data_IF_839540357674
#
_entry.id   IF_839540357674
#
_cell.length_a   1.000
_cell.length_b   1.000
_cell.length_c   1.000
_cell.angle_alpha   90.00
_cell.angle_beta   90.00
_cell.angle_gamma   90.00
#
_symmetry.space_group_name_H-M   'P 1'
#
loop_
_entity.id
_entity.type
_entity.pdbx_description
1 polymer ?
#
# COMPACT_ATOMS: atom_id res chain seq x y z
N UNK A 1 8.90 20.62 43.32
CA UNK A 1 9.33 19.92 42.16
C UNK A 1 7.82 19.75 41.74
N UNK A 2 7.01 20.60 40.59
CA UNK A 2 6.17 19.99 39.68
C UNK A 2 6.27 18.96 39.06
N UNK A 3 5.54 18.16 39.32
CA UNK A 3 5.61 16.70 38.19
C UNK A 3 5.40 17.16 37.00
N UNK A 4 5.99 17.46 35.61
CA UNK A 4 5.81 17.16 34.65
C UNK A 4 4.60 16.03 34.18
N UNK A 5 3.88 16.58 33.73
CA UNK A 5 2.82 15.86 32.96
C UNK A 5 3.58 15.44 31.99
N UNK A 6 3.53 14.54 31.31
CA UNK A 6 3.36 13.52 30.18
C UNK A 6 3.15 14.28 28.80
N UNK A 7 3.97 14.91 28.14
CA UNK A 7 3.72 15.30 26.93
C UNK A 7 3.57 14.31 25.63
N UNK A 8 1.88 13.84 25.59
CA UNK A 8 1.87 12.73 24.63
C UNK A 8 1.74 13.67 23.41
N UNK A 9 2.71 12.96 22.48
CA UNK A 9 2.96 14.18 21.40
C UNK A 9 2.52 13.43 19.94
N UNK A 10 1.20 12.83 20.48
CA UNK A 10 0.39 11.87 19.86
C UNK A 10 -1.02 13.04 19.67
N UNK A 11 -2.01 13.18 18.61
CA UNK A 11 -2.95 13.84 18.21
C UNK A 11 -3.77 12.40 18.08
N UNK A 12 -5.23 12.52 18.81
CA UNK A 12 -6.05 11.33 18.56
C UNK A 12 -7.23 11.80 18.16
N UNK A 13 -8.03 11.73 17.65
CA UNK A 13 -9.27 11.73 16.94
C UNK A 13 -10.56 10.63 17.41
N UNK A 14 -11.46 10.92 18.05
CA UNK A 14 -12.46 9.71 18.46
C UNK A 14 -12.90 9.97 16.63
N UNK A 15 -13.47 8.50 17.16
CA UNK A 15 -14.14 7.82 15.89
C UNK A 15 -15.47 7.05 16.43
N UNK A 16 -16.29 7.19 15.36
CA UNK A 16 -17.93 6.73 16.06
C UNK A 16 -17.58 5.34 15.87
N UNK A 17 -16.69 4.53 15.22
CA UNK A 17 -16.82 3.41 15.14
C UNK A 17 -14.95 2.94 14.31
N UNK A 18 -15.04 1.42 14.40
CA UNK A 18 -13.49 0.27 14.49
C UNK A 18 -13.37 1.44 13.02
N UNK A 19 -11.87 1.94 13.09
CA UNK A 19 -11.13 2.11 11.56
C UNK A 19 -10.37 1.07 10.97
N UNK A 20 -10.69 0.52 9.98
CA UNK A 20 -10.51 -0.70 9.03
C UNK A 20 -9.09 0.11 8.30
N UNK A 21 -9.11 1.05 7.84
CA UNK A 21 -8.25 1.54 6.72
C UNK A 21 -7.82 3.01 6.72
N UNK A 22 -6.74 3.39 6.79
CA UNK A 22 -6.59 5.20 6.64
C UNK A 22 -5.27 5.48 5.56
N UNK A 23 -5.90 6.50 4.43
CA UNK A 23 -5.28 6.96 3.77
C UNK A 23 -4.50 8.38 3.56
N UNK A 24 -3.35 8.45 3.72
CA UNK A 24 -3.25 10.48 3.24
C UNK A 24 -3.54 10.20 1.74
N UNK A 25 -3.68 11.64 1.35
CA UNK A 25 -3.95 12.31 -0.09
C UNK A 25 -2.44 11.76 -0.58
N UNK A 26 -1.57 10.94 -1.28
CA UNK A 26 -0.35 11.08 -1.85
C UNK A 26 0.09 12.26 -2.82
N UNK A 27 -0.95 12.91 -3.64
CA UNK A 27 -0.90 13.95 -4.33
C UNK A 27 -0.90 15.47 -4.12
N UNK A 28 -0.26 16.09 -4.52
CA UNK A 28 0.39 17.43 -3.52
C UNK A 28 -0.87 18.55 -4.70
N UNK A 29 -1.18 18.06 -5.23
CA UNK A 29 -2.57 18.44 -6.51
C UNK A 29 -3.21 19.69 -5.83
N UNK A 30 -3.19 21.09 -6.19
CA UNK A 30 -4.44 21.85 -5.41
C UNK A 30 -4.62 21.77 -3.99
N UNK A 31 -3.76 22.24 -3.42
CA UNK A 31 -3.79 22.25 -1.51
C UNK A 31 -4.31 21.10 -0.86
N UNK A 32 -4.54 19.88 -1.63
CA UNK A 32 -4.80 18.62 -1.52
C UNK A 32 -4.18 17.44 -0.32
N UNK A 33 -3.05 17.73 -0.55
CA UNK A 33 -1.81 16.70 -0.02
C UNK A 33 -2.12 16.53 1.55
N UNK A 34 -3.09 17.40 2.56
CA UNK A 34 -3.28 17.75 3.98
C UNK A 34 -4.65 16.60 3.98
N UNK A 35 -5.08 15.98 2.79
CA UNK A 35 -6.22 15.29 3.15
C UNK A 35 -6.00 13.69 3.53
N UNK A 36 -6.52 13.30 4.54
CA UNK A 36 -6.57 11.91 5.23
C UNK A 36 -8.40 11.34 4.97
N UNK A 37 -8.41 10.17 4.25
CA UNK A 37 -9.64 9.19 4.63
C UNK A 37 -9.11 8.45 5.57
N UNK A 38 -10.30 8.25 6.23
CA UNK A 38 -10.31 6.77 6.93
C UNK A 38 -11.87 5.89 7.13
N UNK A 39 -11.80 4.53 6.42
CA UNK A 39 -13.08 4.12 6.51
C UNK A 39 -13.24 3.16 7.64
N UNK A 40 -14.59 3.35 7.98
CA UNK A 40 -15.03 2.36 9.15
C UNK A 40 -16.09 1.24 8.50
N UNK A 41 -16.80 0.56 9.24
CA UNK A 41 -17.67 -0.55 9.22
C UNK A 41 -18.76 0.56 8.11
N UNK A 42 -19.24 0.80 7.39
CA UNK A 42 -20.71 1.63 7.15
C UNK A 42 -20.27 3.02 6.53
N UNK A 43 -19.01 4.07 6.72
CA UNK A 43 -18.83 5.10 6.19
C UNK A 43 -16.84 5.42 5.75
N UNK A 44 -17.15 6.49 4.83
CA UNK A 44 -15.54 6.74 5.00
C UNK A 44 -15.98 8.31 4.91
N UNK A 45 -14.95 8.90 5.91
CA UNK A 45 -14.65 10.28 6.65
C UNK A 45 -13.40 10.68 5.93
N UNK A 46 -13.53 12.17 5.33
CA UNK A 46 -12.83 12.56 4.94
C UNK A 46 -12.42 13.85 5.31
N UNK A 47 -11.00 14.17 6.03
CA UNK A 47 -10.71 15.38 7.01
C UNK A 47 -9.60 15.79 6.29
N UNK A 48 -8.99 17.42 7.12
CA UNK A 48 -7.70 17.93 6.82
C UNK A 48 -6.79 17.63 7.79
N UNK A 49 -5.54 17.35 7.57
CA UNK A 49 -4.80 17.46 8.98
C UNK A 49 -3.78 19.03 8.89
N UNK A 50 -3.63 19.72 9.48
CA UNK A 50 -3.51 21.01 9.37
C UNK A 50 -1.99 21.24 10.56
N UNK A 51 -0.63 21.73 10.17
CA UNK A 51 0.30 22.14 11.44
C UNK A 51 0.24 23.38 11.60
N UNK A 52 -0.12 23.94 12.60
CA UNK A 52 0.03 25.31 13.07
C UNK A 52 1.75 25.51 13.20
N UNK A 53 2.52 26.50 12.41
CA UNK A 53 3.42 26.95 13.03
C UNK A 53 3.00 28.42 13.26
N UNK A 54 2.99 28.59 14.43
CA UNK A 54 3.17 30.11 15.18
C UNK A 54 4.50 30.18 15.68
N UNK A 55 5.38 31.22 15.77
CA UNK A 55 6.68 31.77 16.04
C UNK A 55 7.07 31.45 17.05
N UNK A 56 6.51 30.55 18.21
CA UNK A 56 7.56 30.30 19.61
C UNK A 56 7.37 28.89 19.71
N UNK A 57 6.20 28.37 19.56
CA UNK A 57 5.68 26.94 19.77
C UNK A 57 4.99 26.26 18.98
N UNK A 58 5.38 24.82 18.21
CA UNK A 58 5.10 24.46 17.24
C UNK A 58 3.62 23.84 17.92
N UNK A 59 2.59 23.92 17.86
CA UNK A 59 0.99 23.92 18.49
C UNK A 59 0.63 22.80 17.40
N UNK A 60 0.39 21.62 18.09
CA UNK A 60 -0.02 20.52 17.75
C UNK A 60 -0.55 20.03 16.45
N UNK A 61 -0.68 18.85 15.83
CA UNK A 61 -1.39 18.67 14.54
C UNK A 61 -3.02 19.10 14.84
N UNK A 62 -3.67 19.70 13.89
CA UNK A 62 -5.31 20.03 14.21
C UNK A 62 -5.37 19.31 12.98
N UNK A 63 -6.87 18.29 13.63
CA UNK A 63 -7.99 17.72 12.09
C UNK A 63 -9.24 18.21 12.20
N UNK A 64 -9.52 18.32 11.41
CA UNK A 64 -11.00 18.68 10.63
C UNK A 64 -11.79 18.10 10.04
N UNK A 65 -12.72 17.65 10.54
CA UNK A 65 -13.72 16.58 9.36
C UNK A 65 -14.14 17.80 8.21
N UNK A 66 -13.75 17.18 7.01
CA UNK A 66 -14.73 17.70 5.79
C UNK A 66 -15.87 17.31 6.02
N UNK A 67 -15.98 15.54 5.63
CA UNK A 67 -17.11 15.37 5.18
C UNK A 67 -17.09 13.52 5.64
N UNK A 68 -18.36 13.24 5.85
CA UNK A 68 -18.75 11.45 6.03
C UNK A 68 -19.10 11.66 4.78
N UNK A 69 -19.10 10.14 4.38
CA UNK A 69 -19.76 9.67 3.24
C UNK A 69 -20.50 8.26 3.65
N UNK A 70 -21.41 7.96 3.68
CA UNK A 70 -22.24 6.88 3.82
C UNK A 70 -22.00 6.09 2.74
N UNK A 71 -21.13 4.71 3.13
CA UNK A 71 -20.96 3.67 2.23
C UNK A 71 -21.72 2.18 2.75
N UNK A 72 -22.30 1.77 3.70
CA UNK A 72 -23.67 0.74 4.08
C UNK A 72 -22.59 -0.41 4.24
N UNK A 73 -21.72 -0.33 3.71
CA UNK A 73 -20.43 -1.46 4.03
C UNK A 73 -19.23 -1.53 4.39
N UNK A 74 -18.86 -2.41 5.04
CA UNK A 74 -16.96 -2.31 6.16
C UNK A 74 -16.31 -1.91 4.50
N UNK A 75 -15.34 -0.92 5.05
CA UNK A 75 -14.42 -0.31 3.92
C UNK A 75 -12.91 -1.14 4.10
N UNK A 76 -12.27 -1.57 3.24
CA UNK A 76 -11.25 -2.21 3.26
C UNK A 76 -10.09 -1.97 2.73
N UNK A 77 -10.24 -1.33 1.44
CA UNK A 77 -8.96 -0.10 1.24
C UNK A 77 -9.66 0.99 0.47
N UNK A 78 -8.68 2.09 0.28
CA UNK A 78 -9.19 3.40 0.24
C UNK A 78 -8.10 3.80 -1.07
N UNK A 79 -8.12 4.41 -1.85
CA UNK A 79 -7.13 5.02 -2.98
C UNK A 79 -7.85 6.16 -3.39
N UNK A 80 -6.93 7.49 -3.37
CA UNK A 80 -7.52 8.72 -3.87
C UNK A 80 -6.91 9.24 -5.60
N UNK A 81 -7.52 9.52 -6.10
CA UNK A 81 -7.29 10.64 -7.48
C UNK A 81 -6.45 11.54 -7.51
N UNK A 82 -5.36 11.50 -8.61
CA UNK A 82 -5.00 12.85 -8.71
C UNK A 82 -5.67 13.99 -8.92
N UNK A 83 -6.81 13.85 -9.08
CA UNK A 83 -7.79 14.61 -10.50
C UNK A 83 -8.54 15.36 -8.73
N UNK A 84 -7.91 14.76 -7.10
CA UNK A 84 -8.72 15.44 -6.22
C UNK A 84 -8.03 17.34 -5.71
N UNK A 85 -8.71 17.72 -5.72
CA UNK A 85 -8.27 19.20 -5.65
C UNK A 85 -9.28 20.16 -4.79
N UNK A 86 -8.74 20.95 -4.10
CA UNK A 86 -9.42 21.59 -2.93
C UNK A 86 -9.22 23.41 -3.54
N UNK A 87 -8.33 23.21 -4.19
CA UNK A 87 -8.39 24.86 -4.96
C UNK A 87 -9.20 25.34 -5.86
N UNK A 88 -9.99 24.41 -6.45
CA UNK A 88 -11.19 24.13 -7.43
C UNK A 88 -12.63 24.64 -7.03
N UNK A 89 -13.04 25.51 -7.70
CA UNK A 89 -14.59 26.02 -7.30
C UNK A 89 -15.56 25.77 -8.47
N UNK A 90 -16.38 24.48 -7.75
CA UNK A 90 -16.73 23.65 -6.19
C UNK A 90 -15.24 23.16 -6.63
N UNK A 91 -14.61 22.89 -4.96
CA UNK A 91 -13.67 21.58 -4.71
C UNK A 91 -13.95 20.45 -5.40
N UNK A 92 -13.08 19.64 -5.60
CA UNK A 92 -13.58 18.01 -6.34
C UNK A 92 -12.72 16.82 -5.38
N UNK A 93 -13.24 16.00 -5.01
CA UNK A 93 -12.83 15.08 -4.15
C UNK A 93 -13.20 13.96 -4.70
N UNK A 94 -12.27 13.25 -5.24
CA UNK A 94 -12.26 11.41 -6.22
C UNK A 94 -11.42 10.78 -5.47
N UNK A 95 -12.14 9.63 -5.03
CA UNK A 95 -11.17 8.63 -4.53
C UNK A 95 -12.52 7.17 -4.68
N UNK A 96 -11.60 6.15 -4.35
CA UNK A 96 -12.28 4.66 -4.83
C UNK A 96 -11.85 3.83 -3.16
N UNK A 97 -13.15 3.48 -3.41
CA UNK A 97 -12.80 1.99 -2.01
C UNK A 97 -13.00 0.89 -2.78
N UNK A 98 -12.44 -0.28 -2.04
CA UNK A 98 -12.49 -1.65 -1.78
C UNK A 98 -12.99 -2.06 -0.40
N UNK A 99 -14.39 -2.63 -0.78
CA UNK A 99 -15.21 -2.72 0.67
C UNK A 99 -15.68 -4.63 0.72
N UNK A 100 -16.30 -4.70 1.77
CA UNK A 100 -16.41 -6.09 2.42
C UNK A 100 -17.40 -6.98 0.72
N UNK A 101 -18.28 -6.14 0.36
CA UNK A 101 -18.95 -7.17 -0.70
C UNK A 101 -18.12 -6.93 -2.23
N UNK A 102 -17.01 -6.70 -2.30
CA UNK A 102 -16.07 -7.29 -3.48
C UNK A 102 -16.12 -6.28 -4.23
N UNK A 103 -16.80 -5.31 -3.84
CA UNK A 103 -16.99 -3.76 -5.56
C UNK A 103 -16.07 -3.00 -4.98
N UNK A 104 -15.74 -2.34 -6.15
CA UNK A 104 -14.94 -1.13 -6.24
C UNK A 104 -15.93 0.21 -6.16
N UNK A 105 -15.92 1.07 -5.06
CA UNK A 105 -17.07 2.55 -5.61
C UNK A 105 -16.13 3.41 -6.00
N UNK A 106 -16.03 3.73 -7.05
CA UNK A 106 -15.98 5.15 -7.13
C UNK A 106 -16.65 6.49 -7.11
N UNK A 107 -15.91 7.47 -5.89
CA UNK A 107 -16.49 8.28 -5.15
C UNK A 107 -16.40 9.64 -5.74
N UNK A 108 -17.20 10.69 -6.47
CA UNK A 108 -17.06 11.61 -6.46
C UNK A 108 -17.67 12.86 -6.00
N UNK A 109 -16.87 13.84 -5.47
CA UNK A 109 -17.57 14.98 -4.46
C UNK A 109 -17.47 16.40 -4.65
N UNK A 110 -18.14 17.07 -4.18
CA UNK A 110 -17.93 18.80 -4.57
C UNK A 110 -18.52 19.17 -3.16
N UNK A 111 -17.82 18.38 -2.03
CA UNK A 111 -17.93 19.04 -0.67
C UNK A 111 -19.32 19.60 -0.10
N UNK A 112 -20.09 19.61 -1.34
CA UNK A 112 -21.66 20.18 -1.24
C UNK A 112 -22.60 19.33 -1.53
N UNK A 113 -23.21 19.74 -2.92
CA UNK A 113 -24.50 19.16 -2.47
C UNK A 113 -24.46 17.58 -3.93
N UNK A 114 -23.19 17.32 -4.63
CA UNK A 114 -23.11 16.69 -5.14
C UNK A 114 -21.81 15.46 -4.65
N UNK A 115 -22.50 14.35 -4.48
CA UNK A 115 -21.74 13.29 -3.75
C UNK A 115 -22.64 12.35 -4.23
N UNK A 116 -21.73 11.79 -5.44
CA UNK A 116 -22.14 10.69 -6.23
C UNK A 116 -21.13 9.23 -6.19
N UNK A 117 -21.32 7.82 -6.66
CA UNK A 117 -20.20 7.03 -6.84
C UNK A 117 -21.22 6.18 -8.00
N UNK A 118 -20.16 6.00 -8.64
CA UNK A 118 -20.37 4.36 -9.15
C UNK A 118 -19.95 3.17 -8.39
N UNK A 119 -20.54 1.98 -9.06
CA UNK A 119 -20.02 0.60 -8.62
C UNK A 119 -19.21 0.22 -9.75
N UNK A 120 -18.10 -0.44 -9.63
CA UNK A 120 -17.05 -1.27 -10.63
C UNK A 120 -17.39 -2.41 -9.84
N UNK A 121 -18.09 -3.16 -10.81
CA UNK A 121 -18.43 -5.04 -10.48
C UNK A 121 -17.57 -5.88 -11.04
N UNK A 122 -16.80 -7.12 -10.61
CA UNK A 122 -16.31 -7.76 -11.43
C UNK A 122 -15.29 -9.15 -11.18
N UNK A 123 -15.10 -8.78 -9.38
CA UNK A 123 -13.94 -9.10 -8.52
C UNK A 123 -14.98 -10.07 -7.93
N UNK A 124 -14.29 -11.31 -8.27
CA UNK A 124 -15.68 -12.44 -7.17
C UNK A 124 -14.92 -12.69 -5.47
N UNK A 125 -13.89 -12.21 -4.63
CA UNK A 125 -13.23 -12.41 -3.83
C UNK A 125 -12.79 -10.97 -3.33
N UNK A 126 -12.49 -11.12 -2.43
CA UNK A 126 -11.94 -9.65 -1.66
C UNK A 126 -10.32 -8.71 -2.30
N UNK A 127 -10.53 -7.88 -2.41
CA UNK A 127 -9.76 -6.65 -2.99
C UNK A 127 -9.09 -6.59 -2.03
N UNK A 128 -7.90 -6.95 -2.24
CA UNK A 128 -6.34 -6.47 -1.32
C UNK A 128 -5.80 -5.50 -1.73
N UNK A 129 -6.01 -4.55 -2.78
CA UNK A 129 -4.88 -3.41 -3.47
C UNK A 129 -6.00 -2.97 -4.54
N UNK A 130 -5.72 -1.67 -4.46
CA UNK A 130 -6.49 -0.38 -5.15
C UNK A 130 -5.67 1.10 -5.48
N UNK A 131 -5.13 1.06 -6.51
CA UNK A 131 -4.23 2.24 -6.87
C UNK A 131 -4.55 3.05 -8.09
N UNK A 132 -4.91 4.30 -8.34
CA UNK A 132 -5.21 5.04 -9.22
C UNK A 132 -3.92 5.74 -9.82
N UNK A 133 -3.98 5.61 -11.42
CA UNK A 133 -2.93 6.13 -12.52
C UNK A 133 -2.41 6.99 -11.41
N UNK A 134 -1.25 7.53 -11.25
CA UNK A 134 -0.61 8.91 -10.74
C UNK A 134 -0.61 9.92 -11.37
N UNK A 135 -0.23 10.26 -12.85
CA UNK A 135 0.21 11.19 -13.57
C UNK A 135 -1.77 11.47 -13.60
N UNK A 136 -2.70 11.19 -14.62
CA UNK A 136 -3.90 11.85 -15.28
C UNK A 136 -4.88 11.08 -14.68
N UNK A 137 -4.68 10.07 -13.95
CA UNK A 137 -6.00 9.63 -12.87
C UNK A 137 -7.27 9.11 -13.77
N UNK A 138 -6.67 9.09 -15.50
CA UNK A 138 -7.62 7.95 -15.56
C UNK A 138 -8.35 6.66 -15.61
N UNK A 139 -7.47 5.59 -15.26
CA UNK A 139 -7.69 4.46 -14.76
C UNK A 139 -6.90 4.14 -13.33
N UNK A 140 -7.65 2.86 -12.85
CA UNK A 140 -7.58 2.46 -12.39
C UNK A 140 -7.09 0.80 -11.84
N UNK A 141 -6.11 0.91 -10.76
CA UNK A 141 -5.80 -1.07 -11.05
C UNK A 141 -6.25 -1.87 -9.69
N UNK A 142 -6.62 -2.87 -9.89
CA UNK A 142 -6.93 -3.75 -8.54
C UNK A 142 -6.76 -4.84 -8.45
N UNK A 143 -6.06 -5.65 -7.29
CA UNK A 143 -5.91 -6.82 -7.79
C UNK A 143 -6.41 -7.49 -6.58
N UNK A 144 -7.16 -9.08 -6.42
CA UNK A 144 -8.01 -9.86 -5.86
C UNK A 144 -7.36 -11.10 -5.02
N UNK A 145 -8.12 -11.50 -4.47
CA UNK A 145 -8.00 -13.11 -3.91
C UNK A 145 -8.70 -13.84 -4.94
N UNK A 146 -9.49 -13.17 -6.00
CA UNK A 146 -9.94 -14.01 -7.23
C UNK A 146 -8.97 -14.62 -8.09
N UNK A 147 -7.80 -13.98 -7.81
CA UNK A 147 -6.59 -14.67 -8.72
C UNK A 147 -6.57 -13.64 -10.12
N UNK A 148 -7.22 -12.49 -9.46
CA UNK A 148 -7.16 -11.32 -11.05
C UNK A 148 -6.58 -10.02 -10.31
N UNK A 149 -6.02 -9.14 -11.50
CA UNK A 149 -5.56 -7.76 -11.50
C UNK A 149 -6.52 -7.33 -12.46
N UNK A 150 -7.14 -6.21 -12.29
CA UNK A 150 -8.31 -5.55 -13.03
C UNK A 150 -7.85 -3.96 -13.22
N UNK A 151 -7.68 -3.69 -14.58
CA UNK A 151 -7.69 -2.07 -14.88
C UNK A 151 -9.10 -1.76 -15.67
N UNK A 152 -9.17 -0.61 -14.92
CA UNK A 152 -10.55 0.10 -14.95
C UNK A 152 -10.81 1.18 -15.29
N UNK A 153 -11.92 1.90 -16.21
CA UNK A 153 -11.64 3.38 -16.63
C UNK A 153 -12.39 4.05 -15.64
N UNK A 154 -12.41 5.29 -15.45
CA UNK A 154 -13.34 6.24 -14.44
C UNK A 154 -15.15 5.84 -15.30
N UNK A 155 -15.44 5.36 -16.07
CA UNK A 155 -16.31 5.10 -16.72
C UNK A 155 -17.30 4.11 -15.99
N UNK A 156 -16.21 3.19 -15.14
CA UNK A 156 -17.03 1.69 -14.94
C UNK A 156 -16.28 0.52 -15.59
N UNK A 157 -15.75 0.67 -16.25
CA UNK A 157 -15.50 0.02 -17.91
C UNK A 157 -14.59 -1.09 -17.27
N UNK A 158 -14.09 -2.34 -17.66
CA UNK A 158 -12.76 -2.85 -17.31
C UNK A 158 -12.03 -2.87 -18.85
N UNK A 159 -11.14 -2.04 -18.65
CA UNK A 159 -9.88 -2.22 -19.91
C UNK A 159 -8.90 -2.92 -20.04
N UNK A 160 -8.48 -3.50 -19.01
CA UNK A 160 -7.67 -4.75 -19.16
C UNK A 160 -7.94 -5.67 -17.95
N UNK A 161 -7.24 -7.39 -18.04
CA UNK A 161 -7.86 -8.04 -17.04
C UNK A 161 -6.49 -8.72 -16.88
N UNK A 162 -5.68 -9.45 -16.09
CA UNK A 162 -4.61 -10.31 -15.94
C UNK A 162 -5.32 -11.62 -14.73
N UNK A 163 -4.57 -12.92 -15.56
CA UNK A 163 -4.77 -13.59 -14.29
C UNK A 163 -3.17 -14.14 -13.76
N UNK A 164 -3.57 -14.48 -12.71
CA UNK A 164 -2.32 -14.20 -11.38
C UNK A 164 -2.13 -16.05 -11.06
N UNK A 165 -1.15 -16.16 -10.85
CA UNK A 165 -0.96 -17.69 -10.53
C UNK A 165 -1.61 -17.83 -8.97
N UNK A 166 -1.54 -16.83 -8.28
CA UNK A 166 -1.67 -16.83 -6.39
C UNK A 166 -2.63 -15.49 -6.83
N UNK A 167 -2.91 -15.11 -5.36
CA UNK A 167 -4.05 -14.05 -4.94
C UNK A 167 -2.94 -12.77 -4.88
N UNK A 168 -3.92 -11.83 -5.56
CA UNK A 168 -3.06 -10.36 -5.75
C UNK A 168 -3.00 -9.67 -4.66
N UNK A 169 -2.00 -9.31 -3.92
CA UNK A 169 -1.99 -8.81 -2.19
C UNK A 169 -1.64 -7.05 -2.43
N UNK A 170 -0.94 -6.82 -3.47
CA UNK A 170 -0.51 -5.29 -3.72
C UNK A 170 -0.33 -4.82 -4.98
N UNK A 171 -0.56 -3.70 -5.63
CA UNK A 171 -0.58 -3.40 -7.05
C UNK A 171 -0.09 -1.91 -6.81
N UNK A 172 0.57 -1.74 -7.97
CA UNK A 172 1.19 -0.40 -7.92
C UNK A 172 1.66 -0.06 -9.31
N UNK A 173 1.00 1.01 -9.68
CA UNK A 173 1.77 1.73 -10.97
C UNK A 173 3.20 2.18 -10.89
N UNK A 174 3.94 2.00 -12.01
CA UNK A 174 5.52 2.84 -12.86
C UNK A 174 4.93 4.13 -12.05
N UNK A 175 5.95 4.60 -11.41
CA UNK A 175 5.45 6.21 -10.86
C UNK A 175 6.11 7.47 -12.12
N UNK A 176 6.93 6.83 -13.13
CA UNK A 176 7.49 7.54 -14.10
C UNK A 176 6.27 7.15 -15.48
N UNK A 177 6.32 5.58 -15.22
CA UNK A 177 5.94 4.83 -16.77
C UNK A 177 4.67 4.32 -16.84
N UNK A 178 3.58 4.92 -17.67
CA UNK A 178 2.21 5.27 -17.52
C UNK A 178 1.46 3.81 -17.43
N UNK A 179 2.39 3.18 -18.65
CA UNK A 179 1.45 1.34 -18.97
C UNK A 179 2.58 0.59 -18.20
N UNK A 180 3.34 0.79 -17.27
CA UNK A 180 3.90 -0.45 -16.50
C UNK A 180 3.16 -0.29 -15.15
N UNK A 181 2.77 -1.32 -15.01
CA UNK A 181 2.03 -1.92 -13.45
C UNK A 181 2.99 -3.07 -12.77
N UNK A 182 2.93 -3.18 -11.42
CA UNK A 182 4.17 -3.85 -10.50
C UNK A 182 2.61 -4.85 -9.85
N UNK A 183 2.56 -6.44 -9.82
CA UNK A 183 1.59 -6.65 -9.15
C UNK A 183 2.12 -7.92 -8.07
N UNK A 184 2.01 -7.70 -7.00
CA UNK A 184 2.68 -8.50 -5.51
C UNK A 184 1.63 -9.59 -5.48
N UNK A 185 1.84 -10.75 -5.98
CA UNK A 185 1.33 -12.16 -5.75
C UNK A 185 1.49 -12.89 -4.16
N UNK A 186 0.71 -13.73 -3.67
CA UNK A 186 0.32 -14.06 -2.20
C UNK A 186 1.66 -15.00 -2.17
N UNK A 187 1.75 -15.25 -3.49
CA UNK A 187 2.98 -16.97 -3.31
C UNK A 187 4.75 -16.26 -3.50
N UNK A 188 4.61 -14.75 -3.36
CA UNK A 188 6.30 -14.98 -3.50
C UNK A 188 6.85 -14.12 -4.49
N UNK A 189 5.56 -14.57 -5.77
CA UNK A 189 5.65 -13.61 -7.03
C UNK A 189 5.61 -12.17 -6.78
N UNK A 190 6.24 -11.64 -7.78
CA UNK A 190 6.18 -9.88 -8.18
C UNK A 190 6.09 -9.60 -9.44
N UNK A 191 5.67 -9.32 -10.56
CA UNK A 191 5.12 -9.55 -11.98
C UNK A 191 5.17 -8.17 -12.50
N UNK A 192 5.62 -7.85 -13.00
CA UNK A 192 5.83 -6.39 -13.85
C UNK A 192 4.78 -6.69 -15.21
N UNK A 193 3.35 -5.90 -15.53
CA UNK A 193 2.86 -5.93 -16.67
C UNK A 193 3.25 -4.45 -17.62
N UNK A 194 3.18 -4.73 -18.79
CA UNK A 194 2.84 -3.77 -20.06
C UNK A 194 1.22 -3.67 -20.29
N UNK A 195 0.97 -2.58 -20.01
CA UNK A 195 -0.60 -2.77 -20.12
C UNK A 195 -0.75 -2.26 -22.04
N UNK A 196 -0.08 -1.62 -22.81
CA UNK A 196 -0.20 -1.58 -24.20
C UNK A 196 -0.11 -3.37 -24.58
N UNK A 197 1.05 -3.69 -24.48
CA UNK A 197 1.27 -5.36 -24.53
C UNK A 197 -0.13 -5.94 -24.31
N UNK A 198 -0.57 -5.68 -23.18
CA UNK A 198 -1.17 -6.93 -22.58
C UNK A 198 -0.44 -8.12 -21.76
N UNK A 199 0.94 -7.96 -21.60
CA UNK A 199 1.56 -9.45 -20.72
C UNK A 199 2.63 -8.83 -19.88
N UNK A 200 2.77 -10.09 -18.98
CA UNK A 200 4.06 -9.82 -17.94
C UNK A 200 5.35 -9.76 -19.11
N UNK A 201 6.42 -8.81 -18.83
CA UNK A 201 7.27 -8.27 -19.30
C UNK A 201 8.59 -9.38 -18.33
N UNK A 202 8.40 -8.95 -16.86
CA UNK A 202 9.51 -9.55 -15.91
C UNK A 202 8.64 -10.05 -14.12
N UNK A 203 9.79 -10.81 -14.03
CA UNK A 203 9.08 -11.70 -12.77
C UNK A 203 10.06 -11.77 -11.56
N UNK A 204 10.26 -11.08 -10.42
CA UNK A 204 11.24 -11.45 -9.16
C UNK A 204 10.40 -12.86 -8.61
N UNK A 205 11.37 -13.26 -7.65
CA UNK A 205 10.50 -13.84 -6.89
C UNK A 205 11.26 -14.06 -5.41
N UNK A 206 10.61 -14.17 -4.40
CA UNK A 206 10.99 -12.95 -2.95
C UNK A 206 11.58 -14.56 -2.02
N UNK A 207 11.74 -16.08 -2.76
CA UNK A 207 11.37 -17.24 -1.82
C UNK A 207 11.21 -17.61 -1.23
N UNK A 208 10.82 -16.70 0.09
CA UNK A 208 10.17 -16.43 1.47
C UNK A 208 8.13 -15.92 1.19
N UNK A 209 7.61 -16.84 1.44
CA UNK A 209 6.02 -16.77 1.60
C UNK A 209 5.23 -16.12 2.54
N UNK A 210 3.85 -15.86 3.04
CA UNK A 210 3.78 -15.15 2.14
C UNK A 210 3.85 -13.64 1.62
N UNK A 211 3.98 -13.11 0.23
CA UNK A 211 4.30 -12.06 0.23
C UNK A 211 3.31 -11.09 0.78
N UNK A 212 3.57 -9.93 1.42
CA UNK A 212 2.05 -9.31 1.86
C UNK A 212 2.55 -7.85 1.24
N UNK A 213 3.05 -7.54 0.65
CA UNK A 213 3.44 -6.38 -0.04
C UNK A 213 4.16 -5.62 -0.78
N UNK A 214 4.39 -5.49 -1.84
CA UNK A 214 5.49 -4.79 -2.90
C UNK A 214 5.71 -3.36 -3.15
N UNK A 215 6.77 -2.02 -3.40
CA UNK A 215 6.05 -1.21 -3.73
C UNK A 215 7.42 -0.64 -4.08
N UNK A 216 7.59 0.19 -4.60
CA UNK A 216 8.52 1.30 -5.65
C UNK A 216 9.46 2.13 -4.91
N UNK A 217 10.10 2.23 -4.97
CA UNK A 217 10.60 3.43 -4.56
C UNK A 217 10.80 4.75 -5.49
N UNK A 218 10.01 5.37 -4.70
CA UNK A 218 9.89 6.73 -5.58
C UNK A 218 10.70 7.87 -5.68
N UNK A 219 12.31 7.50 -4.85
CA UNK A 219 13.08 8.83 -5.50
C UNK A 219 14.33 7.93 -6.52
N UNK A 220 14.07 6.10 -6.57
CA UNK A 220 14.83 5.66 -7.63
C UNK A 220 13.95 4.02 -8.28
N UNK A 221 13.39 5.02 -9.08
CA UNK A 221 12.24 3.75 -9.71
C UNK A 221 12.77 2.08 -9.66
N UNK A 222 14.19 2.15 -10.38
CA UNK A 222 14.86 0.90 -10.28
C UNK A 222 14.96 -0.06 -9.16
N UNK A 223 14.53 0.54 -7.97
CA UNK A 223 14.47 -0.19 -6.47
C UNK A 223 13.06 -0.81 -6.31
N UNK A 224 12.46 -2.21 -5.80
CA UNK A 224 11.87 -2.07 -5.58
C UNK A 224 12.01 -3.03 -3.82
N UNK A 225 10.71 -2.66 -3.12
CA UNK A 225 11.01 -2.93 -1.98
C UNK A 225 9.66 -4.12 -1.55
N UNK A 226 10.10 -5.61 -0.77
CA UNK A 226 8.60 -5.85 -0.71
C UNK A 226 9.10 -6.51 1.03
N UNK A 227 7.94 -7.21 1.00
CA UNK A 227 7.52 -7.79 2.69
C UNK A 227 6.98 -9.16 2.30
N UNK A 228 8.30 -10.04 2.82
CA UNK A 228 7.73 -11.45 2.72
C UNK A 228 7.93 -12.36 3.59
N UNK A 229 6.91 -12.92 4.71
CA UNK A 229 7.06 -13.23 5.69
C UNK A 229 7.46 -12.44 7.31
N UNK A 230 8.43 -12.85 7.21
CA UNK A 230 9.48 -12.07 8.45
C UNK A 230 10.40 -11.06 7.75
N UNK A 231 10.39 -11.37 6.77
CA UNK A 231 11.90 -10.46 5.84
C UNK A 231 11.37 -9.47 5.12
N UNK A 232 12.08 -8.70 4.70
CA UNK A 232 11.80 -7.24 3.90
C UNK A 232 13.23 -7.37 2.66
N UNK A 233 12.98 -7.52 1.87
CA UNK A 233 13.79 -7.28 0.68
C UNK A 233 13.74 -6.38 0.03
N UNK A 234 14.90 -5.79 -1.37
CA UNK A 234 15.15 -4.77 -1.93
C UNK A 234 15.61 -5.38 -3.01
N UNK A 235 15.30 -5.01 -4.40
CA UNK A 235 15.53 -5.35 -5.82
C UNK A 235 16.06 -3.75 -6.37
N UNK A 236 17.65 -4.34 -7.02
CA UNK A 236 17.64 -3.53 -8.15
C UNK A 236 17.51 -4.07 -9.47
N UNK A 237 16.48 -3.64 -10.24
CA UNK A 237 15.99 -3.85 -11.51
C UNK A 237 17.14 -3.70 -12.50
N UNK A 238 18.04 -2.74 -12.54
CA UNK A 238 19.55 -2.41 -13.12
C UNK A 238 20.33 -3.44 -13.86
N UNK A 239 20.57 -4.03 -11.89
CA UNK A 239 21.47 -5.31 -12.15
C UNK A 239 21.23 -6.33 -12.01
N UNK A 240 20.51 -6.33 -13.16
CA UNK A 240 19.79 -7.75 -13.42
C UNK A 240 21.80 -8.26 -14.55
N UNK A 241 22.57 -8.59 -13.41
CA UNK A 241 23.26 -9.36 -14.29
C UNK A 241 23.17 -10.86 -13.64
N UNK A 242 22.70 -11.29 -15.18
CA UNK A 242 22.65 -12.76 -15.64
C UNK A 242 21.36 -13.16 -15.67
N UNK A 243 20.34 -12.68 -16.47
CA UNK A 243 19.84 -12.90 -17.75
C UNK A 243 20.14 -13.43 -18.48
N UNK A 244 20.93 -14.79 -18.57
CA UNK A 244 21.19 -15.67 -19.26
C UNK A 244 21.03 -17.01 -19.04
N UNK A 245 19.80 -17.60 -18.62
CA UNK A 245 19.04 -19.02 -18.38
C UNK A 245 17.76 -18.88 -18.03
N UNK A 246 17.03 -18.53 -19.07
CA UNK A 246 15.44 -19.30 -18.82
C UNK A 246 15.65 -19.94 -20.79
N UNK A 247 16.46 -20.73 -20.48
CA UNK A 247 16.30 -21.74 -21.39
C UNK A 247 16.98 -23.06 -20.88
N UNK A 248 16.06 -23.99 -20.35
CA UNK A 248 16.29 -25.51 -19.85
C UNK A 248 16.88 -25.72 -18.37
N UNK A 249 16.33 -26.15 -17.39
CA UNK A 249 16.67 -26.91 -16.61
C UNK A 249 15.35 -27.68 -15.56
N UNK A 250 14.79 -28.49 -16.60
CA UNK A 250 14.75 -30.17 -16.20
C UNK A 250 15.88 -30.26 -16.42
N UNK A 251 16.58 -31.11 -15.36
CA UNK A 251 17.84 -32.06 -15.31
C UNK A 251 19.02 -31.41 -14.95
N UNK A 252 19.48 -31.30 -13.67
CA UNK A 252 20.88 -32.25 -13.06
C UNK A 252 20.85 -32.23 -11.18
N UNK A 253 20.48 -33.69 -11.18
CA UNK A 253 21.13 -34.33 -10.03
C UNK A 253 22.18 -35.12 -10.60
N UNK A 254 22.84 -34.79 -9.55
CA UNK A 254 24.52 -35.23 -9.65
C UNK A 254 25.27 -35.22 -10.20
N UNK A 255 26.66 -34.48 -9.48
CA UNK A 255 27.93 -34.52 -10.01
C UNK A 255 28.84 -33.39 -9.31
N UNK A 256 29.63 -33.17 -8.47
CA UNK A 256 30.62 -34.15 -8.29
C UNK A 256 31.15 -33.90 -6.75
N UNK A 257 31.15 -35.32 -6.28
CA UNK A 257 32.30 -35.12 -4.84
C UNK A 257 33.64 -35.52 -5.22
N UNK A 258 34.72 -35.14 -5.44
CA UNK A 258 35.67 -35.40 -5.02
C UNK A 258 37.02 -34.44 -4.53
N UNK A 259 37.67 -34.53 -3.28
CA UNK A 259 38.56 -34.31 -2.83
C UNK A 259 39.85 -33.12 -3.50
N UNK A 260 40.46 -32.12 -3.02
CA UNK A 260 40.93 -32.10 -1.50
C UNK A 260 42.26 -30.74 -2.09
N UNK A 261 43.26 -30.23 -1.16
CA UNK A 261 42.99 -28.93 -0.51
C UNK A 261 44.39 -27.98 -0.74
N UNK A 262 44.28 -26.38 -0.45
CA UNK A 262 44.88 -25.51 -0.35
C UNK A 262 46.11 -24.81 -1.78
N UNK A 263 45.65 -23.33 -1.39
CA UNK A 263 46.15 -22.29 -1.80
C UNK A 263 45.47 -21.09 -1.69
N UNK A 264 46.30 -19.73 -1.28
CA UNK A 264 45.80 -18.92 -0.65
C UNK A 264 45.02 -17.89 -1.47
N UNK A 265 44.35 -17.30 -0.51
CA UNK A 265 43.88 -15.80 -0.34
C UNK A 265 42.83 -15.18 -1.17
N UNK A 266 41.74 -15.51 -0.86
CA UNK A 266 40.95 -13.65 -1.03
C UNK A 266 39.32 -14.10 0.00
N UNK A 267 39.19 -13.91 1.25
CA UNK A 267 37.85 -14.38 1.62
C UNK A 267 36.98 -12.96 0.80
N UNK A 268 35.55 -12.34 0.34
CA UNK A 268 35.24 -11.86 0.40
C UNK A 268 34.02 -11.90 1.70
N UNK A 269 34.03 -11.17 2.40
CA UNK A 269 33.00 -11.22 4.01
C UNK A 269 31.97 -10.93 2.60
N UNK A 270 30.73 -12.16 2.93
CA UNK A 270 29.32 -11.86 2.87
C UNK A 270 29.49 -11.14 4.44
N UNK A 271 27.82 -10.10 3.94
CA UNK A 271 26.72 -9.45 5.09
C UNK A 271 26.71 -7.79 5.66
N UNK A 272 26.97 -7.47 4.23
CA UNK A 272 25.69 -5.97 5.28
C UNK A 272 24.37 -6.84 5.24
N UNK A 273 23.75 -7.39 6.26
CA UNK A 273 22.82 -7.37 6.68
C UNK A 273 22.20 -6.12 7.50
N UNK A 274 21.69 -4.54 7.05
CA UNK A 274 20.92 -4.24 7.98
C UNK A 274 19.60 -5.10 8.67
N UNK A 275 19.77 -5.51 9.68
CA UNK A 275 18.99 -6.26 10.93
C UNK A 275 18.12 -5.20 11.62
N UNK A 276 16.88 -4.08 10.63
CA UNK A 276 16.08 -3.57 11.69
C UNK A 276 14.88 -4.38 11.76
N UNK A 277 14.77 -4.35 13.29
CA UNK A 277 13.83 -5.06 13.48
C UNK A 277 12.47 -4.40 13.90
N UNK A 278 11.80 -4.06 13.38
CA UNK A 278 10.42 -3.61 13.54
C UNK A 278 9.17 -4.58 13.85
N UNK A 279 8.70 -5.06 14.78
CA UNK A 279 7.69 -5.67 15.02
C UNK A 279 6.57 -5.03 14.76
N UNK A 280 5.52 -5.74 13.75
CA UNK A 280 4.33 -5.49 13.88
C UNK A 280 3.28 -6.60 14.35
N UNK A 281 2.78 -6.15 14.87
CA UNK A 281 1.45 -7.12 15.51
C UNK A 281 -0.15 -6.34 14.80
N UNK A 282 -0.44 -7.20 14.34
CA UNK A 282 -2.09 -7.25 13.85
C UNK A 282 -2.65 -5.80 13.19
N UNK A 283 -2.17 -5.37 11.81
CA UNK A 283 -3.63 -5.28 11.20
C UNK A 283 -3.14 -5.02 9.82
N UNK A 284 -3.72 -5.24 8.83
CA UNK A 284 -3.21 -4.91 7.39
C UNK A 284 -2.86 -3.48 7.26
N UNK A 285 -1.76 -3.46 7.07
CA UNK A 285 -1.08 -2.28 6.44
C UNK A 285 -0.76 -2.59 4.94
N UNK A 286 -2.12 -1.98 4.36
CA UNK A 286 -2.01 -1.23 3.29
C UNK A 286 -1.38 -0.06 2.55
N UNK A 287 -0.17 0.83 2.04
CA UNK A 287 0.70 1.69 1.77
C UNK A 287 1.70 1.41 2.89
N UNK A 288 2.98 0.84 2.55
CA UNK A 288 4.34 1.04 2.68
C UNK A 288 4.74 1.77 1.51
N UNK A 289 4.81 3.05 1.72
CA UNK A 289 6.08 4.08 1.12
C UNK A 289 7.01 4.06 1.34
N UNK A 290 7.91 3.98 0.52
CA UNK A 290 9.47 3.79 0.63
C UNK A 290 9.94 5.13 0.12
N UNK A 291 9.87 6.62 0.89
CA UNK A 291 9.97 7.81 0.94
C UNK A 291 11.40 7.85 1.57
N UNK A 292 12.67 6.55 1.65
CA UNK A 292 14.54 6.52 2.27
C UNK A 292 13.60 6.27 3.69
N UNK A 293 14.75 5.16 4.21
CA UNK A 293 15.14 4.43 5.61
C UNK A 293 15.94 6.02 5.90
N UNK A 294 15.42 7.19 6.09
CA UNK A 294 16.03 8.14 6.85
C UNK A 294 16.11 7.69 8.44
N UNK A 295 17.43 7.29 9.43
CA UNK A 295 17.05 6.64 10.57
C UNK A 295 16.27 7.70 11.51
N UNK A 296 15.77 8.56 11.64
CA UNK A 296 15.04 9.67 12.39
C UNK A 296 13.99 9.60 11.94
N UNK A 297 12.50 9.22 11.66
CA UNK A 297 10.69 9.57 12.48
C UNK A 297 10.25 8.71 11.59
N UNK A 298 9.30 8.91 13.20
CA UNK A 298 7.92 8.29 12.64
C UNK A 298 7.37 6.51 13.29
N UNK A 299 7.66 6.38 14.47
CA UNK A 299 6.95 5.23 15.08
C UNK A 299 5.18 5.58 15.35
N UNK A 300 4.34 4.73 14.36
CA UNK A 300 3.09 5.35 14.79
C UNK A 300 2.14 4.33 15.30
N UNK A 301 2.00 3.86 16.75
CA UNK A 301 1.28 2.90 17.23
C UNK A 301 -0.29 2.91 17.36
N UNK A 302 -0.90 2.09 16.72
CA UNK A 302 -2.27 1.71 16.19
C UNK A 302 -2.93 0.86 17.80
N UNK A 303 -2.72 1.21 19.20
CA UNK A 303 -3.41 0.33 20.37
C UNK A 303 -4.66 0.05 20.26
N UNK A 304 -5.22 -1.08 19.99
CA UNK A 304 -6.43 -1.69 19.92
C UNK A 304 -6.56 -1.84 22.06
N UNK A 305 -7.52 -0.97 22.38
CA UNK A 305 -7.70 -1.56 24.18
C UNK A 305 -8.80 -2.58 23.77
N UNK A 306 -8.01 -3.58 25.13
CA UNK A 306 -8.44 -4.62 25.43
C UNK A 306 -9.10 -4.61 26.98
N UNK A 307 -10.11 -3.99 27.18
CA UNK A 307 -10.53 -3.81 28.13
C UNK A 307 -12.12 -4.83 28.00
N UNK A 308 -11.74 -6.41 28.24
CA UNK A 308 -13.16 -6.67 29.22
C UNK A 308 -12.98 -8.38 30.10
N UNK A 309 -12.29 -7.72 31.28
CA UNK A 309 -12.08 -8.03 32.47
C UNK A 309 -13.63 -8.55 33.18
N UNK A 310 -13.47 -10.12 32.62
CA UNK A 310 -15.27 -10.99 33.22
C UNK A 310 -14.19 -11.20 34.45
N UNK A 311 -15.09 -10.98 35.27
CA UNK A 311 -14.79 -11.53 36.72
C UNK A 311 -15.34 -13.07 36.30
N UNK A 312 -14.43 -13.60 37.37
CA UNK A 312 -14.62 -15.38 37.99
C UNK A 312 -15.00 -14.76 38.90
N UNK A 313 -15.99 -15.65 39.79
CA UNK A 313 -16.39 -15.68 40.87
C UNK A 313 -16.29 -16.41 42.13
N UNK A 314 -16.36 -16.32 43.73
CA UNK A 314 -15.47 -16.34 44.41
C UNK A 314 -16.32 -18.10 44.39
N UNK A 315 -15.11 -19.26 44.64
CA UNK A 315 -15.44 -20.45 46.00
C UNK A 315 -13.83 -20.54 46.62
#
# INVERSE_FOLDING_TARGET
>A
MKQDATRNAAYTVDCEDYVHVVEFNPFESGDSGNLIAYGGSNYVVIGTCTFQEEEADVDGIQYKTLRTFQHGVRVDGIAWSPETRLDSLPPIIKFCTSAADMKIRLFTSDLQDKNEYKILEGHSDFINGLVFEPKEGQELASVSDDHTCRIWNLEGMQTAHFVLHSPGMSVCWHPEETFKLMVAEKNGTIRFYDLLAQQAILSLESEQMPLMSAHWCLKNTFKVGAVAGNDWLIWDITRSRYFLSIFICCLLKKALLLNDPLSHSCIPEPHCRAKISLSCRGTSATAFHITEIDAHALQIYFESNPERTMQRKKS
#
